data_IF_593590739331
#
_entry.id   IF_593590739331
#
_cell.length_a   1.000
_cell.length_b   1.000
_cell.length_c   1.000
_cell.angle_alpha   90.00
_cell.angle_beta   90.00
_cell.angle_gamma   90.00
#
_symmetry.space_group_name_H-M   'P 1'
#
loop_
_entity.id
_entity.type
_entity.pdbx_description
1 polymer ?
#
# COMPACT_ATOMS: atom_id res chain seq x y z
N UNK A 1 -31.38 25.81 0.80
CA UNK A 1 -31.14 24.93 -0.66
C UNK A 1 -29.21 24.87 -0.61
N UNK A 2 -28.46 25.66 -0.75
CA UNK A 2 -26.86 25.42 -0.72
C UNK A 2 -26.64 24.54 0.37
N UNK A 3 -26.51 25.08 1.68
CA UNK A 3 -26.15 24.63 2.77
C UNK A 3 -26.21 22.48 2.99
N UNK A 4 -27.25 22.03 2.39
CA UNK A 4 -27.96 20.72 2.27
C UNK A 4 -27.12 20.06 1.30
N UNK A 5 -27.03 20.57 0.00
CA UNK A 5 -26.09 20.16 -0.96
C UNK A 5 -24.19 20.09 -0.33
N UNK A 6 -23.82 21.08 0.33
CA UNK A 6 -22.28 21.09 0.95
C UNK A 6 -22.33 20.46 2.14
N UNK A 7 -23.09 19.62 2.47
CA UNK A 7 -23.07 18.84 3.58
C UNK A 7 -23.19 17.57 3.42
N UNK A 8 -24.41 17.54 2.24
CA UNK A 8 -24.32 15.96 1.31
C UNK A 8 -22.86 15.78 0.68
N UNK A 9 -22.36 16.45 0.06
CA UNK A 9 -21.29 16.75 -0.60
C UNK A 9 -19.90 16.30 0.11
N UNK A 10 -19.54 17.49 1.12
CA UNK A 10 -18.92 16.82 2.24
C UNK A 10 -18.77 15.09 2.84
N UNK A 11 -20.16 14.84 3.49
CA UNK A 11 -20.25 13.63 3.64
C UNK A 11 -19.78 12.56 2.84
N UNK A 12 -20.62 12.74 1.54
CA UNK A 12 -19.68 11.48 0.83
C UNK A 12 -18.13 11.68 0.16
N UNK A 13 -17.47 12.64 0.29
CA UNK A 13 -16.00 12.97 0.27
C UNK A 13 -15.49 12.02 1.49
N UNK A 14 -16.12 11.81 2.82
CA UNK A 14 -15.60 11.64 3.97
C UNK A 14 -15.45 10.08 3.79
N UNK A 15 -16.76 9.77 3.26
CA UNK A 15 -16.73 8.41 3.22
C UNK A 15 -16.04 7.75 2.37
N UNK A 16 -15.75 8.23 1.31
CA UNK A 16 -14.92 7.56 -0.30
C UNK A 16 -13.88 7.81 0.32
N UNK A 17 -12.94 8.62 1.09
CA UNK A 17 -11.74 8.86 1.93
C UNK A 17 -11.99 8.05 2.83
N UNK A 18 -12.49 6.99 3.24
CA UNK A 18 -12.80 6.77 4.54
C UNK A 18 -12.53 5.14 3.92
N UNK A 19 -13.48 5.08 2.68
CA UNK A 19 -13.50 3.33 1.74
C UNK A 19 -11.97 3.34 1.30
N UNK A 20 -11.30 4.16 0.91
CA UNK A 20 -10.50 4.01 0.36
C UNK A 20 -8.96 3.80 1.10
N UNK A 21 -8.95 4.42 2.38
CA UNK A 21 -8.01 4.53 3.58
C UNK A 21 -8.21 2.82 4.02
N UNK A 22 -9.17 2.17 4.17
CA UNK A 22 -9.55 0.97 4.15
C UNK A 22 -8.91 0.09 2.90
N UNK A 23 -9.15 0.52 2.01
CA UNK A 23 -9.00 -0.50 0.46
C UNK A 23 -7.31 -0.43 0.46
N UNK A 24 -6.94 0.47 0.80
CA UNK A 24 -5.27 1.17 1.00
C UNK A 24 -4.51 -0.17 1.74
N UNK A 25 -5.17 -0.16 2.99
CA UNK A 25 -4.56 -1.13 3.93
C UNK A 25 -4.60 -2.56 3.81
N UNK A 26 -5.63 -3.23 3.38
CA UNK A 26 -5.71 -4.13 2.64
C UNK A 26 -4.98 -5.10 1.22
N UNK A 27 -4.84 -3.78 0.65
CA UNK A 27 -3.52 -3.96 -0.45
C UNK A 27 -2.07 -3.89 -0.33
N UNK A 28 -2.14 -3.24 0.64
CA UNK A 28 -0.64 -3.14 1.26
C UNK A 28 -0.40 -4.96 1.78
N UNK A 29 -1.25 -5.34 2.87
CA UNK A 29 -1.25 -6.16 3.20
C UNK A 29 -1.04 -7.62 2.05
N UNK A 30 -2.39 -7.08 1.23
CA UNK A 30 -2.31 -8.32 -0.35
C UNK A 30 -0.90 -8.46 -0.74
N UNK A 31 -0.23 -7.07 -1.21
CA UNK A 31 0.96 -7.34 -2.01
C UNK A 31 2.19 -7.85 -1.46
N UNK A 32 2.03 -7.27 -0.08
CA UNK A 32 2.96 -7.76 1.03
C UNK A 32 3.07 -9.27 1.06
N UNK A 33 1.84 -9.85 1.35
CA UNK A 33 1.48 -11.69 1.53
C UNK A 33 1.91 -12.88 0.23
N UNK A 34 1.27 -11.98 -1.18
CA UNK A 34 1.47 -12.57 -1.92
C UNK A 34 1.94 -12.21 -3.33
N UNK A 35 2.67 -11.07 -3.53
CA UNK A 35 3.45 -10.58 -4.40
C UNK A 35 5.05 -10.79 -3.53
N UNK A 36 5.17 -9.79 -2.60
CA UNK A 36 6.48 -10.23 -1.89
C UNK A 36 6.77 -11.25 -1.96
N UNK A 37 6.84 -12.69 -1.95
CA UNK A 37 7.79 -13.77 -1.23
C UNK A 37 8.95 -13.75 -1.06
N UNK A 38 9.70 -13.46 -1.89
CA UNK A 38 11.56 -12.69 -1.17
C UNK A 38 11.30 -12.16 0.09
N UNK A 39 10.39 -11.40 0.51
CA UNK A 39 10.40 -10.59 1.75
C UNK A 39 10.63 -11.29 2.66
N UNK A 40 11.43 -11.11 3.78
CA UNK A 40 11.38 -11.37 5.05
C UNK A 40 10.40 -11.21 5.71
N UNK A 41 9.84 -12.23 6.91
CA UNK A 41 8.84 -12.40 7.31
C UNK A 41 8.99 -10.61 8.22
N UNK A 42 9.57 -10.13 9.16
CA UNK A 42 10.12 -9.16 9.71
C UNK A 42 9.96 -7.77 9.09
N UNK A 43 10.61 -7.92 7.88
CA UNK A 43 10.30 -6.68 6.59
C UNK A 43 8.63 -6.97 6.47
N UNK A 44 7.99 -7.68 6.33
CA UNK A 44 6.68 -8.04 5.81
C UNK A 44 5.48 -7.32 7.26
N UNK A 45 6.04 -7.69 8.17
CA UNK A 45 5.70 -6.39 9.85
C UNK A 45 6.01 -5.54 9.91
N UNK A 46 7.08 -5.16 9.16
CA UNK A 46 7.22 -3.70 9.62
C UNK A 46 7.10 -3.00 8.58
N UNK A 47 6.58 -3.06 7.30
CA UNK A 47 5.34 -2.44 6.01
C UNK A 47 4.26 -2.43 6.47
N UNK A 48 3.49 -3.27 7.22
CA UNK A 48 2.23 -3.53 7.88
C UNK A 48 1.84 -2.84 8.51
N UNK A 49 2.63 -2.73 9.61
CA UNK A 49 2.52 -1.81 10.93
C UNK A 49 3.02 -0.13 10.15
N UNK A 50 3.82 -0.03 9.52
CA UNK A 50 3.72 1.13 8.96
C UNK A 50 2.68 1.84 8.09
N UNK A 51 2.06 0.93 7.15
CA UNK A 51 0.91 1.24 6.78
C UNK A 51 -0.54 1.18 7.36
N UNK A 52 -0.32 0.88 8.83
CA UNK A 52 -1.10 1.02 9.82
C UNK A 52 -1.68 2.22 10.55
N UNK A 53 0.12 2.94 10.65
CA UNK A 53 0.59 3.61 11.93
C UNK A 53 0.43 4.88 10.97
N UNK A 54 0.92 4.53 9.29
CA UNK A 54 0.75 6.16 8.53
C UNK A 54 -0.19 6.03 7.60
N UNK A 55 -1.14 5.36 7.51
CA UNK A 55 -2.45 5.21 6.42
C UNK A 55 -1.52 4.97 4.92
N UNK A 56 -2.26 5.84 3.99
CA UNK A 56 -2.31 6.57 3.30
C UNK A 56 -0.49 6.88 2.58
N UNK A 57 -0.08 7.59 3.58
CA UNK A 57 1.55 8.06 3.51
C UNK A 57 2.43 6.48 3.36
N UNK A 58 2.25 5.44 4.70
CA UNK A 58 2.78 4.35 5.11
C UNK A 58 3.11 3.36 3.52
N UNK A 59 1.43 2.94 2.69
CA UNK A 59 1.22 2.72 1.75
C UNK A 59 1.90 3.16 0.29
N UNK A 60 1.90 4.54 0.05
CA UNK A 60 2.61 5.10 -0.81
C UNK A 60 4.03 5.11 -0.79
N UNK A 61 4.98 5.05 0.51
CA UNK A 61 6.30 4.67 0.41
C UNK A 61 6.44 3.42 0.31
N UNK A 62 5.59 2.39 0.80
CA UNK A 62 6.03 1.27 0.55
C UNK A 62 5.87 1.40 -0.69
N UNK A 63 4.78 1.19 -1.66
CA UNK A 63 4.79 1.26 -3.01
C UNK A 63 6.17 1.65 -3.84
N UNK A 64 6.74 3.11 -3.32
CA UNK A 64 7.99 4.17 -3.98
C UNK A 64 9.17 3.31 -3.40
N UNK A 65 9.27 2.48 -2.84
CA UNK A 65 10.43 1.90 -2.04
C UNK A 65 10.41 0.04 -2.16
N UNK A 66 9.36 -0.58 -2.20
CA UNK A 66 9.63 -1.80 -2.24
C UNK A 66 8.98 -2.17 -3.81
N UNK A 67 7.86 -1.71 -4.27
CA UNK A 67 7.40 -1.80 -5.58
C UNK A 67 7.84 -1.46 -6.81
N UNK A 68 8.28 -0.12 -6.81
CA UNK A 68 8.68 0.30 -8.08
C UNK A 68 10.35 0.48 -7.63
N UNK A 69 10.87 0.49 -6.57
CA UNK A 69 12.32 0.12 -6.97
C UNK A 69 12.87 -1.47 -6.82
N UNK A 70 11.82 -2.23 -6.94
CA UNK A 70 12.00 -3.86 -7.68
C UNK A 70 13.41 -4.67 -6.57
N UNK A 71 13.15 -4.15 -5.07
CA UNK A 71 13.92 -4.68 -4.43
C UNK A 71 14.44 -6.38 -4.04
N UNK A 72 13.10 -7.14 -4.42
CA UNK A 72 13.00 -8.18 -4.47
C UNK A 72 12.81 -8.82 -5.94
N UNK A 73 12.59 -7.90 -6.93
CA UNK A 73 12.71 -8.57 -8.22
C UNK A 73 14.05 -8.18 -8.83
N UNK A 74 15.10 -8.04 -8.38
CA UNK A 74 15.88 -8.06 -8.93
C UNK A 74 17.51 -8.61 -9.32
N UNK A 75 17.13 -9.86 -8.83
CA UNK A 75 17.85 -10.95 -9.54
C UNK A 75 17.01 -11.41 -10.78
N UNK A 76 17.03 -11.13 -12.10
CA UNK A 76 17.49 -12.16 -13.20
C UNK A 76 18.64 -12.76 -12.99
N UNK A 77 18.53 -14.20 -12.64
CA UNK A 77 19.53 -14.66 -13.41
C UNK A 77 20.41 -14.57 -14.29
N UNK A 78 21.65 -14.52 -13.70
CA UNK A 78 22.94 -14.35 -14.53
C UNK A 78 22.18 -16.31 -15.14
N UNK A 79 22.53 -16.18 -16.45
CA UNK A 79 22.59 -17.50 -16.83
C UNK A 79 24.03 -17.84 -16.62
N UNK A 80 24.57 -19.61 -16.13
CA UNK A 80 25.47 -19.73 -15.69
C UNK A 80 26.04 -19.62 -17.16
N UNK A 81 27.60 -18.92 -16.93
CA UNK A 81 28.62 -19.00 -18.22
C UNK A 81 29.04 -20.14 -17.76
N UNK A 82 28.52 -20.90 -19.13
CA UNK A 82 29.15 -22.22 -19.36
C UNK A 82 30.42 -22.24 -20.26
#
# INVERSE_FOLDING_TARGET
MGDAVIFGTVWALGMFLMALQLLALVWVIYDVLTKQKRMSDVEKVIWIVLAFLFTILGALVYYLLVKRNGKYEENREEPPVY
#
